data_IF_119996763453
#
_entry.id   IF_119996763453
#
_cell.length_a   1.000
_cell.length_b   1.000
_cell.length_c   1.000
_cell.angle_alpha   90.00
_cell.angle_beta   90.00
_cell.angle_gamma   90.00
#
_symmetry.space_group_name_H-M   'P 1'
#
loop_
_entity.id
_entity.type
_entity.pdbx_description
1 polymer ?
#
# COMPACT_ATOMS: atom_id res chain seq x y z
N UNK A 1 -3.12 -10.74 -21.47
CA UNK A 1 -2.03 -9.84 -20.32
C UNK A 1 -1.77 -10.16 -19.25
N UNK A 2 -1.04 -10.59 -18.38
CA UNK A 2 -0.86 -10.91 -17.21
C UNK A 2 -0.51 -9.49 -16.14
N UNK A 3 -1.16 -9.34 -15.26
CA UNK A 3 -1.72 -8.38 -14.30
C UNK A 3 -1.16 -9.08 -12.79
N UNK A 4 -0.25 -7.86 -12.29
CA UNK A 4 -0.19 -8.04 -11.01
C UNK A 4 -0.62 -7.37 -10.52
N UNK A 5 -1.73 -7.56 -9.31
CA UNK A 5 -2.54 -7.10 -8.81
C UNK A 5 -2.20 -7.20 -6.77
N UNK A 6 -1.15 -6.37 -7.08
CA UNK A 6 -1.01 -6.26 -5.28
C UNK A 6 -1.73 -5.32 -4.18
N UNK A 7 -1.98 -5.76 -2.98
CA UNK A 7 -2.68 -4.90 -2.37
C UNK A 7 -1.77 -4.71 -1.31
N UNK A 8 -0.54 -4.02 -1.64
CA UNK A 8 0.48 -3.23 -0.69
C UNK A 8 -0.51 -2.42 0.29
N UNK A 9 0.12 -2.06 1.47
CA UNK A 9 -0.42 -1.50 2.90
C UNK A 9 -0.59 -1.97 4.27
N UNK A 10 -0.42 -1.93 4.94
CA UNK A 10 -0.68 -1.95 6.61
C UNK A 10 -2.71 -1.48 6.35
N UNK A 11 -3.56 -2.37 7.09
CA UNK A 11 -4.91 -2.18 7.25
C UNK A 11 -5.62 -0.49 7.29
N UNK A 12 -4.75 0.44 7.05
CA UNK A 12 -5.32 2.10 6.39
C UNK A 12 -4.45 2.44 5.42
N UNK A 13 -4.24 1.95 4.05
CA UNK A 13 -3.51 2.25 2.94
C UNK A 13 -4.43 1.23 1.91
N UNK A 14 -4.89 2.43 0.88
CA UNK A 14 -5.72 1.54 0.05
C UNK A 14 -5.04 2.23 -1.33
N UNK A 15 -3.30 1.35 -1.33
CA UNK A 15 -2.68 1.37 -2.54
C UNK A 15 -2.92 0.27 -2.77
N UNK A 16 -3.20 0.44 -4.09
CA UNK A 16 -3.37 -0.89 -5.01
C UNK A 16 -1.92 -0.52 -5.95
N UNK A 17 -0.88 -1.61 -5.81
CA UNK A 17 0.06 -1.23 -6.57
C UNK A 17 -0.13 -1.84 -7.90
N UNK A 18 0.38 -1.74 -9.02
CA UNK A 18 -0.57 -2.54 -10.46
C UNK A 18 1.11 -2.57 -11.46
N UNK A 19 1.98 -3.32 -10.93
CA UNK A 19 3.50 -3.40 -12.16
C UNK A 19 2.54 -3.20 -13.66
N UNK A 20 2.92 -2.37 -14.31
CA UNK A 20 2.23 -2.84 -15.76
C UNK A 20 3.35 -3.18 -16.64
N UNK A 21 3.57 -4.38 -17.48
CA UNK A 21 5.06 -4.44 -18.06
C UNK A 21 5.85 -5.43 -17.61
N UNK A 22 6.70 -6.49 -17.89
CA UNK A 22 7.20 -7.56 -17.28
C UNK A 22 7.75 -8.13 -16.00
N UNK A 23 6.41 -9.20 -15.82
CA UNK A 23 6.18 -9.70 -14.55
C UNK A 23 7.92 -10.94 -13.75
N UNK A 24 8.57 -9.82 -13.80
CA UNK A 24 10.04 -10.88 -13.64
C UNK A 24 10.18 -10.45 -12.09
N UNK A 25 8.85 -10.81 -11.58
CA UNK A 25 9.01 -11.03 -9.44
C UNK A 25 9.21 -9.80 -8.50
N UNK A 26 8.43 -9.18 -8.58
CA UNK A 26 7.98 -8.67 -7.62
C UNK A 26 7.80 -9.40 -6.17
N UNK A 27 8.45 -9.42 -5.45
CA UNK A 27 8.25 -10.42 -4.15
C UNK A 27 8.26 -9.64 -3.43
N UNK A 28 7.12 -10.21 -2.54
CA UNK A 28 6.77 -9.26 -1.04
C UNK A 28 7.62 -9.74 -0.05
N UNK A 29 8.51 -10.59 -0.19
CA UNK A 29 9.66 -10.10 0.82
C UNK A 29 10.71 -9.53 0.94
N UNK A 30 10.75 -8.75 -0.52
CA UNK A 30 11.40 -7.35 -0.83
C UNK A 30 10.83 -5.93 -0.88
N UNK A 31 9.42 -6.30 -0.22
CA UNK A 31 8.58 -5.06 -0.04
C UNK A 31 9.43 -4.44 1.33
N UNK A 32 9.06 -3.16 1.45
CA UNK A 32 10.09 -2.46 3.17
C UNK A 32 9.11 -0.68 2.34
N UNK A 33 10.03 -0.23 3.71
CA UNK A 33 9.31 1.12 3.65
C UNK A 33 9.80 2.13 2.57
N UNK A 34 11.06 1.54 2.04
CA UNK A 34 12.04 2.23 1.37
C UNK A 34 11.40 1.66 0.19
N UNK A 35 10.99 0.20 -0.33
CA UNK A 35 11.16 -0.41 -1.14
C UNK A 35 9.46 -0.84 -1.69
N UNK A 36 8.49 -0.36 -1.49
CA UNK A 36 7.05 -0.76 -1.24
C UNK A 36 6.44 -1.36 -2.32
N UNK A 37 7.22 -1.10 -3.44
CA UNK A 37 7.03 -2.23 -4.94
C UNK A 37 7.78 -3.53 -4.17
N UNK A 38 8.53 -3.25 -3.73
CA UNK A 38 9.62 -5.06 -3.78
C UNK A 38 9.93 -4.95 -5.20
N UNK A 39 10.29 -3.81 -5.85
CA UNK A 39 11.27 -4.03 -6.90
C UNK A 39 13.01 -4.47 -6.71
N UNK A 40 13.70 -5.13 -7.75
CA UNK A 40 14.98 -5.57 -7.65
C UNK A 40 15.72 -4.61 -8.22
N UNK A 41 16.98 -3.67 -7.74
CA UNK A 41 17.80 -2.68 -8.68
C UNK A 41 18.62 -3.44 -9.52
N UNK A 42 18.85 -4.77 -9.19
CA UNK A 42 19.95 -5.84 -9.94
C UNK A 42 18.93 -6.54 -11.13
N UNK A 43 17.84 -6.38 -11.28
CA UNK A 43 17.18 -6.79 -12.76
C UNK A 43 16.77 -6.09 -13.40
N UNK A 44 17.74 -6.19 -14.55
CA UNK A 44 17.80 -5.49 -15.72
C UNK A 44 16.18 -5.10 -16.08
N UNK A 45 15.36 -5.96 -16.53
CA UNK A 45 13.92 -6.57 -16.88
C UNK A 45 13.11 -5.89 -16.21
N UNK A 46 13.25 -5.05 -15.04
CA UNK A 46 12.40 -4.28 -14.55
C UNK A 46 12.80 -3.21 -14.38
N UNK A 47 13.49 -2.22 -15.13
CA UNK A 47 13.66 -1.29 -15.86
C UNK A 47 12.64 -0.34 -16.22
N UNK A 48 12.06 -0.73 -17.27
CA UNK A 48 10.76 -0.61 -18.50
C UNK A 48 9.82 -0.64 -17.35
N UNK A 49 9.34 -1.36 -16.15
CA UNK A 49 7.70 -1.12 -15.21
C UNK A 49 7.43 0.20 -14.73
N UNK A 50 6.65 0.12 -15.35
CA UNK A 50 5.83 1.30 -14.94
C UNK A 50 4.65 1.26 -13.12
N UNK A 51 5.27 2.35 -12.74
CA UNK A 51 5.63 2.22 -11.06
C UNK A 51 3.95 3.16 -10.89
N UNK A 52 2.99 2.67 -10.63
CA UNK A 52 1.53 2.76 -10.12
C UNK A 52 1.04 2.67 -8.35
N UNK A 53 1.11 3.91 -7.68
CA UNK A 53 1.15 3.69 -6.79
C UNK A 53 -0.59 4.20 -6.49
N UNK A 54 -1.83 3.54 -7.14
CA UNK A 54 -3.53 4.44 -6.72
C UNK A 54 -4.39 3.47 -6.53
N UNK A 55 -5.31 3.61 -5.96
CA UNK A 55 -6.59 2.41 -5.83
C UNK A 55 -7.54 2.06 -7.07
N UNK A 56 -7.04 3.00 -8.54
CA UNK A 56 -7.93 2.57 -9.39
C UNK A 56 -6.70 1.75 -10.61
N UNK A 57 -7.70 0.80 -10.70
CA UNK A 57 -6.95 -0.66 -12.19
C UNK A 57 -7.61 -0.10 -13.29
N UNK A 58 -6.57 0.19 -14.21
CA UNK A 58 -7.27 0.68 -15.25
C UNK A 58 -6.94 -0.15 -16.80
N UNK A 59 -8.19 -1.20 -17.09
CA UNK A 59 -8.01 -1.68 -18.18
C UNK A 59 -8.64 -1.25 -19.31
N UNK A 60 -7.39 -1.94 -20.76
CA UNK A 60 -8.51 -1.70 -21.65
C UNK A 60 -9.89 -2.74 -22.33
N UNK A 61 -11.09 -2.37 -23.18
CA UNK A 61 -12.02 -2.89 -22.76
C UNK A 61 -11.64 -4.53 -23.77
N UNK A 62 -12.58 -5.48 -23.52
CA UNK A 62 -11.98 -6.30 -24.63
C UNK A 62 -10.98 -7.41 -24.61
N UNK A 63 -10.32 -7.59 -23.70
CA UNK A 63 -9.55 -7.71 -23.61
C UNK A 63 -8.97 -8.66 -22.59
N UNK A 64 -8.67 -9.86 -22.61
CA UNK A 64 -8.37 -10.92 -21.79
C UNK A 64 -7.32 -10.66 -20.74
N UNK A 65 -7.16 -10.59 -19.13
CA UNK A 65 -6.53 -10.15 -18.37
C UNK A 65 -6.36 -11.38 -17.30
N UNK A 66 -5.22 -11.67 -16.90
CA UNK A 66 -5.17 -12.65 -15.59
C UNK A 66 -4.23 -11.66 -14.74
N UNK A 67 -5.50 -11.74 -13.19
CA UNK A 67 -4.63 -10.96 -11.96
C UNK A 67 -4.34 -12.00 -11.08
N UNK A 68 -2.73 -12.27 -11.40
CA UNK A 68 -2.22 -12.68 -9.71
C UNK A 68 -2.45 -11.69 -8.70
N UNK A 69 -2.76 -12.39 -7.52
CA UNK A 69 -3.01 -11.55 -6.17
C UNK A 69 -2.83 -11.94 -5.16
N UNK A 70 -1.83 -11.30 -5.01
CA UNK A 70 -1.19 -11.31 -3.53
C UNK A 70 -0.98 -10.57 -2.34
N UNK A 71 -1.34 -11.26 -0.71
CA UNK A 71 -1.45 -10.47 0.76
C UNK A 71 -0.12 -10.56 0.98
N UNK A 72 0.19 -8.88 1.62
CA UNK A 72 1.61 -9.08 2.12
C UNK A 72 1.25 -8.91 3.76
N UNK A 73 0.19 -8.89 4.15
CA UNK A 73 -0.12 -8.78 5.61
C UNK A 73 -1.31 -9.94 5.96
N UNK A 74 -2.57 -9.46 5.95
CA UNK A 74 -3.62 -10.66 6.79
C UNK A 74 -4.36 -11.13 5.17
N UNK A 75 -5.20 -11.93 5.44
CA UNK A 75 -6.50 -12.49 4.68
C UNK A 75 -6.96 -11.03 4.26
N UNK A 76 -7.15 -10.94 2.72
CA UNK A 76 -7.99 -10.13 2.49
C UNK A 76 -8.87 -10.83 1.37
N UNK A 77 -10.11 -10.10 0.32
CA UNK A 77 -10.46 -10.48 -1.02
C UNK A 77 -10.42 -9.14 -1.72
N UNK A 78 -10.43 -9.60 -3.14
CA UNK A 78 -10.53 -8.71 -4.48
C UNK A 78 -11.68 -9.33 -4.90
N UNK A 79 -12.64 -8.50 -4.67
CA UNK A 79 -14.06 -8.56 -5.57
C UNK A 79 -14.61 -7.55 -6.34
N UNK A 80 -15.05 -7.88 -7.43
CA UNK A 80 -15.74 -6.76 -8.66
C UNK A 80 -17.14 -7.27 -8.56
N UNK A 81 -18.44 -6.88 -7.83
CA UNK A 81 -19.55 -7.75 -7.88
C UNK A 81 -20.14 -7.68 -9.45
N UNK A 82 -19.99 -6.70 -10.46
CA UNK A 82 -20.25 -6.98 -11.58
C UNK A 82 -19.54 -7.52 -13.17
N UNK A 83 -18.42 -7.85 -12.05
CA UNK A 83 -17.72 -8.71 -12.91
C UNK A 83 -18.06 -10.14 -12.46
N UNK A 84 -18.69 -10.46 -11.25
CA UNK A 84 -18.81 -11.51 -10.10
C UNK A 84 -17.36 -12.47 -9.86
N UNK A 85 -16.85 -11.69 -10.13
CA UNK A 85 -15.01 -12.01 -9.53
C UNK A 85 -14.93 -11.54 -8.07
N UNK A 86 -14.64 -12.42 -7.21
CA UNK A 86 -13.88 -12.92 -6.23
C UNK A 86 -12.69 -13.83 -6.04
N UNK A 87 -11.84 -13.56 -5.45
CA UNK A 87 -10.53 -14.17 -5.03
C UNK A 87 -10.05 -13.44 -3.17
N UNK A 88 -9.64 -14.99 -2.71
CA UNK A 88 -9.16 -14.44 -1.18
C UNK A 88 -7.65 -14.45 -1.49
N UNK A 89 -7.09 -13.17 -1.08
CA UNK A 89 -5.88 -13.12 -1.06
C UNK A 89 -5.12 -13.72 -0.09
N UNK A 90 -4.94 -14.71 0.71
CA UNK A 90 -4.06 -15.71 1.41
C UNK A 90 -2.87 -15.03 1.39
N UNK A 91 -1.76 -14.38 2.72
CA UNK A 91 -0.38 -14.37 3.06
C UNK A 91 0.32 -15.52 2.47
N UNK A 92 1.05 -15.54 1.87
CA UNK A 92 2.14 -16.88 1.30
C UNK A 92 1.55 -17.78 -0.22
N UNK A 93 0.01 -17.39 -0.04
CA UNK A 93 -0.24 -17.45 -1.59
C UNK A 93 -0.62 -17.06 -2.83
N UNK A 94 -0.61 -17.65 -4.09
CA UNK A 94 -0.29 -16.87 -5.03
C UNK A 94 -1.67 -17.32 -6.53
N UNK A 95 -2.93 -17.10 -5.23
CA UNK A 95 -4.35 -17.02 -6.49
C UNK A 95 -4.05 -15.96 -7.73
N UNK A 96 -5.39 -16.46 -8.51
CA UNK A 96 -5.47 -15.81 -10.03
C UNK A 96 -6.89 -15.73 -10.05
N UNK A 97 -7.53 -14.67 -10.64
CA UNK A 97 -9.02 -14.36 -11.45
C UNK A 97 -8.63 -14.00 -12.84
N UNK A 98 -9.19 -14.51 -13.60
CA UNK A 98 -9.25 -14.06 -14.99
C UNK A 98 -10.66 -12.88 -15.37
N UNK A 99 -10.54 -12.51 -16.13
CA UNK A 99 -11.96 -11.98 -17.00
C UNK A 99 -11.02 -11.11 -18.04
N UNK A 100 -12.55 -10.79 -18.84
CA UNK A 100 -12.22 -10.31 -19.73
C UNK A 100 -14.12 -8.77 -20.36
N UNK A 101 -12.85 -7.75 -20.01
CA UNK A 101 -14.17 -6.61 -19.49
C UNK A 101 -14.64 -6.50 -20.84
N UNK A 102 -16.25 -5.94 -20.94
CA UNK A 102 -16.83 -6.27 -22.75
C UNK A 102 -17.93 -4.63 -22.27
N UNK A 103 -17.44 -3.95 -21.28
CA UNK A 103 -18.37 -2.50 -21.51
C UNK A 103 -17.13 -1.79 -20.48
N UNK A 104 -17.51 -0.34 -21.23
CA UNK A 104 -16.41 0.38 -20.62
C UNK A 104 -17.24 0.94 -19.13
N UNK A 105 -16.45 1.57 -18.56
CA UNK A 105 -16.82 1.92 -16.86
C UNK A 105 -16.08 2.16 -15.77
N UNK A 106 -16.48 2.44 -14.67
CA UNK A 106 -15.89 2.64 -13.35
C UNK A 106 -16.69 1.71 -12.70
N UNK A 107 -15.81 0.82 -12.00
CA UNK A 107 -16.60 -0.71 -11.22
C UNK A 107 -15.98 -0.27 -9.60
N UNK A 108 -16.67 -0.62 -8.75
CA UNK A 108 -15.75 -0.74 -7.34
C UNK A 108 -15.51 -2.08 -7.38
N UNK A 109 -13.77 -1.45 -6.83
CA UNK A 109 -13.21 -3.00 -5.63
C UNK A 109 -13.27 -2.73 -4.09
N UNK A 110 -14.10 -4.04 -3.61
CA UNK A 110 -14.57 -4.19 -2.33
C UNK A 110 -13.68 -5.07 -1.90
N UNK A 111 -13.17 -5.34 -0.23
CA UNK A 111 -12.55 -5.77 0.64
C UNK A 111 -13.71 -6.76 1.34
N UNK A 112 -13.96 -8.31 0.58
CA UNK A 112 -15.11 -9.00 1.48
C UNK A 112 -14.53 -10.32 2.52
N UNK A 113 -13.59 -9.75 3.17
CA UNK A 113 -12.85 -10.56 4.29
C UNK A 113 -12.41 -9.55 4.92
N UNK A 114 -12.93 -9.66 6.22
CA UNK A 114 -12.45 -8.77 7.47
C UNK A 114 -11.27 -8.84 8.00
N UNK A 115 -10.48 -7.76 7.16
CA UNK A 115 -9.05 -7.59 7.68
C UNK A 115 -8.64 -6.78 8.36
N UNK A 116 -9.04 -5.87 9.23
CA UNK A 116 -8.49 -5.27 10.05
C UNK A 116 -9.79 -4.24 10.60
N UNK A 117 -9.84 -3.19 10.75
CA UNK A 117 -10.59 -1.59 11.55
C UNK A 117 -11.60 -0.92 10.54
N UNK A 118 -10.39 -0.83 9.28
CA UNK A 118 -10.86 0.16 8.43
C UNK A 118 -11.38 -0.86 7.17
N UNK A 119 -11.66 -2.67 7.63
CA UNK A 119 -11.99 -3.22 6.19
C UNK A 119 -13.47 -2.41 5.08
N UNK A 120 -14.05 -2.29 6.14
CA UNK A 120 -15.43 -0.83 4.78
C UNK A 120 -14.88 0.20 4.73
N UNK A 121 -13.42 0.65 4.60
CA UNK A 121 -12.62 1.81 3.97
C UNK A 121 -12.18 1.33 2.52
N UNK A 122 -11.37 -0.30 3.03
CA UNK A 122 -10.80 -0.76 1.79
C UNK A 122 -11.19 -1.31 0.34
N UNK A 123 -11.27 0.49 -0.19
CA UNK A 123 -12.01 0.39 -1.38
C UNK A 123 -10.95 0.51 -2.79
N UNK A 124 -11.42 0.06 -3.61
CA UNK A 124 -10.62 0.53 -4.96
C UNK A 124 -11.51 0.80 -6.29
N UNK A 125 -11.34 0.69 -7.30
CA UNK A 125 -12.36 0.66 -8.52
C UNK A 125 -11.40 -0.03 -10.12
N UNK A 126 -11.68 -0.62 -10.80
CA UNK A 126 -11.08 -1.08 -11.90
C UNK A 126 -12.04 0.01 -13.02
N UNK A 127 -11.66 0.27 -13.62
CA UNK A 127 -11.79 1.57 -14.79
C UNK A 127 -11.74 0.90 -16.18
N UNK A 128 -12.81 0.28 -17.04
CA UNK A 128 -12.33 -0.18 -17.91
C UNK A 128 -12.59 1.15 -18.80
N UNK A 129 -11.59 1.11 -19.68
CA UNK A 129 -12.02 2.56 -20.79
C UNK A 129 -11.23 2.17 -22.10
N UNK A 130 -11.41 2.40 -23.44
CA UNK A 130 -10.94 2.25 -24.60
C UNK A 130 -9.05 2.52 -24.68
N UNK A 131 -8.50 1.95 -26.03
CA UNK A 131 -6.73 1.42 -25.49
C UNK A 131 -6.14 2.90 -25.55
N UNK A 132 -6.45 3.93 -25.92
CA UNK A 132 -5.68 5.43 -26.54
C UNK A 132 -5.78 6.29 -25.19
N UNK A 133 -7.62 5.61 -24.35
CA UNK A 133 -7.30 6.53 -22.92
C UNK A 133 -6.20 5.86 -22.15
N UNK A 134 -6.32 4.56 -22.29
CA UNK A 134 -5.93 4.02 -21.09
C UNK A 134 -3.76 3.94 -21.07
N UNK A 135 -3.46 4.00 -22.82
CA UNK A 135 -2.44 4.74 -23.02
C UNK A 135 -1.78 6.48 -22.25
N UNK A 136 -2.96 6.80 -22.73
CA UNK A 136 -2.39 8.39 -22.26
C UNK A 136 -2.59 8.16 -20.86
N UNK A 137 -3.19 7.54 -19.75
CA UNK A 137 -3.12 7.59 -18.73
C UNK A 137 -1.99 6.53 -18.12
N UNK A 138 -1.89 5.62 -18.82
CA UNK A 138 -0.27 4.96 -18.72
C UNK A 138 0.46 5.61 -18.52
N UNK A 139 1.28 6.72 -19.65
CA UNK A 139 2.34 7.36 -19.90
C UNK A 139 2.21 8.66 -19.09
N UNK A 140 1.30 8.89 -17.91
CA UNK A 140 1.61 9.77 -16.84
C UNK A 140 1.78 9.61 -15.77
N UNK A 141 2.56 8.43 -15.52
CA UNK A 141 3.03 7.29 -14.60
C UNK A 141 4.66 6.61 -14.86
N UNK A 142 5.99 7.26 -14.20
CA UNK A 142 7.06 7.23 -14.59
C UNK A 142 7.32 5.33 -14.00
N UNK A 143 8.48 5.40 -15.15
CA UNK A 143 8.83 4.26 -15.06
C UNK A 143 10.09 4.23 -13.75
N UNK A 144 10.40 2.90 -13.84
CA UNK A 144 11.37 2.60 -12.78
C UNK A 144 12.58 3.23 -12.77
N UNK A 145 13.08 2.88 -14.03
CA UNK A 145 14.22 3.81 -14.52
C UNK A 145 14.77 5.07 -14.39
N UNK A 146 13.36 5.63 -14.26
CA UNK A 146 13.36 7.42 -14.40
C UNK A 146 13.23 7.64 -12.49
N UNK A 147 12.12 6.70 -11.89
CA UNK A 147 12.38 6.74 -10.42
C UNK A 147 13.75 6.71 -10.25
N UNK A 148 14.47 5.96 -10.19
CA UNK A 148 16.00 5.72 -10.06
C UNK A 148 16.79 6.71 -10.33
N UNK A 149 16.20 7.38 -11.52
CA UNK A 149 16.81 9.01 -12.06
C UNK A 149 16.56 9.93 -11.46
N UNK A 150 15.65 10.44 -10.50
CA UNK A 150 15.20 11.45 -9.79
C UNK A 150 16.39 11.75 -8.64
N UNK A 151 16.48 13.27 -8.76
CA UNK A 151 17.63 13.61 -7.57
C UNK A 151 17.25 13.02 -6.17
N UNK A 152 18.32 13.14 -5.53
CA UNK A 152 18.47 12.18 -4.46
C UNK A 152 16.96 13.36 -3.78
N UNK A 153 16.28 12.97 -2.42
CA UNK A 153 15.37 13.42 -2.20
C UNK A 153 15.82 15.03 -1.09
N UNK A 154 15.64 15.84 -0.93
CA UNK A 154 15.73 17.31 -0.32
C UNK A 154 15.72 17.00 1.18
N UNK A 155 16.36 16.38 1.98
CA UNK A 155 16.06 16.41 3.07
C UNK A 155 15.59 17.56 4.23
N UNK A 156 16.40 18.68 3.88
CA UNK A 156 15.98 20.45 4.40
C UNK A 156 14.90 20.46 3.97
N UNK A 157 14.61 20.81 2.47
CA UNK A 157 13.28 20.63 2.59
C UNK A 157 12.04 20.16 2.78
N UNK A 158 12.22 18.45 3.05
CA UNK A 158 11.24 17.88 3.75
C UNK A 158 11.12 18.44 5.39
N UNK A 159 12.19 18.23 5.53
CA UNK A 159 11.71 18.48 7.63
C UNK A 159 11.29 20.24 7.54
N UNK A 160 11.23 21.07 6.63
CA UNK A 160 10.59 22.49 6.11
C UNK A 160 9.14 22.01 6.21
N UNK A 161 8.96 21.13 5.49
CA UNK A 161 7.51 20.95 5.15
C UNK A 161 6.74 20.13 6.42
N UNK A 162 7.47 19.57 6.87
CA UNK A 162 7.44 18.47 8.56
C UNK A 162 6.69 19.37 9.63
N UNK A 163 7.08 20.37 9.42
CA UNK A 163 6.50 21.44 10.39
C UNK A 163 5.25 21.22 10.97
N UNK A 164 4.53 21.42 9.82
CA UNK A 164 2.79 20.83 10.40
C UNK A 164 2.54 19.66 10.52
N UNK A 165 3.01 18.49 9.88
CA UNK A 165 3.02 17.33 10.57
C UNK A 165 3.51 16.89 11.81
N UNK A 166 4.49 17.96 12.30
CA UNK A 166 5.00 17.73 13.47
C UNK A 166 3.98 17.80 14.71
N UNK A 167 2.71 18.93 14.60
CA UNK A 167 1.64 19.02 15.64
C UNK A 167 1.25 17.94 15.86
N UNK A 168 0.99 17.26 15.45
CA UNK A 168 0.49 15.66 15.43
C UNK A 168 1.28 14.68 15.62
N UNK A 169 2.16 14.52 14.87
CA UNK A 169 3.30 13.13 14.37
C UNK A 169 4.84 13.58 15.77
N UNK A 170 4.66 14.81 16.03
CA UNK A 170 5.69 14.76 16.86
C UNK A 170 7.03 15.21 16.25
N UNK A 171 7.99 16.02 16.66
CA UNK A 171 8.98 16.00 15.88
C UNK A 171 10.46 15.04 15.18
N UNK A 172 9.56 13.85 15.99
CA UNK A 172 10.49 12.67 15.75
C UNK A 172 9.30 11.07 14.69
N UNK A 173 8.36 12.06 14.40
CA UNK A 173 7.98 11.01 13.82
C UNK A 173 6.92 10.12 14.92
N UNK A 174 6.88 10.16 16.36
CA UNK A 174 6.85 9.11 17.12
C UNK A 174 4.97 9.46 18.05
N UNK A 175 4.68 10.48 17.03
CA UNK A 175 3.01 11.19 17.69
C UNK A 175 3.60 12.16 18.82
N UNK A 176 2.85 12.80 18.81
CA UNK A 176 2.81 14.24 19.83
C UNK A 176 2.09 13.40 21.28
N UNK A 177 2.46 13.74 22.50
CA UNK A 177 1.63 13.36 23.46
C UNK A 177 1.33 14.28 23.79
N UNK A 178 -0.07 15.05 22.92
CA UNK A 178 -1.01 15.98 23.79
C UNK A 178 -1.84 15.62 24.24
N UNK A 179 -2.14 16.19 25.82
CA UNK A 179 -2.39 16.16 27.19
C UNK A 179 -3.24 14.81 27.47
N UNK A 180 -4.07 14.34 26.85
CA UNK A 180 -4.64 13.15 26.63
C UNK A 180 -3.84 11.83 26.57
N UNK A 181 -2.97 11.77 25.80
CA UNK A 181 -2.28 10.61 25.12
C UNK A 181 -1.48 9.77 26.90
N UNK A 182 -1.48 10.42 27.72
CA UNK A 182 -1.17 9.32 29.00
C UNK A 182 -1.87 8.11 29.13
N UNK A 183 -2.82 7.73 28.94
CA UNK A 183 -3.51 6.17 28.89
C UNK A 183 -2.97 5.27 27.00
N UNK A 184 -2.70 5.98 26.25
CA UNK A 184 -2.70 5.49 25.09
C UNK A 184 -1.39 4.52 25.05
N UNK A 185 -1.54 3.02 25.99
CA UNK A 185 -0.33 2.24 25.55
C UNK A 185 -0.14 1.60 24.62
N UNK A 186 0.58 1.43 23.29
CA UNK A 186 0.67 0.41 22.08
C UNK A 186 -0.08 1.40 20.82
N UNK A 187 0.34 1.89 19.80
CA UNK A 187 0.21 2.09 18.74
C UNK A 187 1.07 0.99 18.53
N UNK A 188 0.73 0.03 17.70
CA UNK A 188 1.38 -1.04 16.86
C UNK A 188 3.08 -1.62 16.84
N UNK A 189 3.05 -2.38 17.98
CA UNK A 189 3.98 -3.56 17.40
C UNK A 189 5.40 -3.39 17.49
N UNK A 190 5.87 -2.28 17.80
CA UNK A 190 7.49 -1.68 17.97
C UNK A 190 8.25 -1.52 18.59
N UNK A 191 8.52 -2.74 19.43
CA UNK A 191 9.64 -2.96 20.71
C UNK A 191 10.58 -3.66 20.49
N UNK A 192 12.27 -3.57 20.74
CA UNK A 192 12.65 -4.39 20.80
C UNK A 192 12.98 -4.80 22.11
N UNK A 193 12.92 -6.84 22.01
CA UNK A 193 12.68 -7.22 22.85
C UNK A 193 13.20 -6.85 24.88
N UNK A 194 14.25 -5.44 24.75
CA UNK A 194 15.05 -5.59 25.64
C UNK A 194 14.52 -4.44 26.37
N UNK A 195 13.50 -4.26 26.74
CA UNK A 195 12.71 -2.93 27.16
C UNK A 195 11.63 -3.89 28.72
N UNK A 196 11.83 -4.80 28.58
CA UNK A 196 10.65 -6.00 29.46
C UNK A 196 10.89 -5.47 30.87
N UNK A 197 12.22 -5.52 31.12
CA UNK A 197 12.65 -5.53 32.76
C UNK A 197 12.64 -3.96 33.89
N UNK A 198 12.48 -3.31 33.20
CA UNK A 198 12.30 -1.57 33.69
C UNK A 198 10.96 -0.93 34.00
N UNK A 199 9.76 -1.81 32.95
CA UNK A 199 8.44 -1.23 33.13
C UNK A 199 7.93 -1.29 34.93
N UNK A 200 8.33 -2.05 35.75
CA UNK A 200 7.76 -1.80 37.52
C UNK A 200 7.97 -0.57 37.52
N UNK A 201 9.46 -0.10 37.32
CA UNK A 201 10.29 0.90 38.55
C UNK A 201 9.82 2.59 38.04
N UNK A 202 9.05 2.91 37.10
CA UNK A 202 8.87 3.97 36.09
C UNK A 202 7.64 4.91 36.51
N UNK A 203 6.51 4.20 37.17
CA UNK A 203 5.28 4.15 37.26
C UNK A 203 5.57 5.42 38.65
N UNK A 204 6.09 5.43 39.76
CA UNK A 204 6.50 5.99 40.93
C UNK A 204 6.88 8.05 40.57
N UNK A 205 6.89 8.25 39.41
CA UNK A 205 7.44 9.31 39.08
C UNK A 205 6.18 10.14 38.93
N UNK A 206 4.83 10.11 38.80
CA UNK A 206 4.05 11.02 38.58
C UNK A 206 2.90 10.99 39.47
N UNK A 207 3.78 12.19 40.74
CA UNK A 207 2.50 12.37 41.55
C UNK A 207 2.49 13.48 41.43
N UNK A 208 0.74 14.09 41.38
CA UNK A 208 0.19 14.97 40.84
C UNK A 208 0.39 15.80 42.06
N UNK A 209 0.72 17.50 41.16
CA UNK A 209 0.66 18.13 42.11
C UNK A 209 -0.53 19.16 43.04
N UNK A 210 -0.82 18.82 44.34
CA UNK A 210 -1.54 19.19 45.02
C UNK A 210 -2.98 19.33 44.64
N UNK A 211 -4.07 18.36 45.71
CA UNK A 211 -4.71 18.62 46.62
C UNK A 211 -5.58 17.69 47.45
#
# INVERSE_FOLDING_TARGET
MELFVFYPGPVFRNDMSVPIFDSHFLKVAQMSVDNPFGMKPDDPAGRDDVLIANPELHLPVNQPYKFVLRSKDVLHNFTVPQFRVKMDLVPGMTPYAWLKPTLVGRYDIMCEELCGVAHFAMRGAVVVEEEDAFNDWLDSYPTYAEVLALPAPNVAAGQTAYAVCSACHGPGGGGQCIAQCAQTDRVAGLVPEAANNEFQARSSRCRRPGR
#
